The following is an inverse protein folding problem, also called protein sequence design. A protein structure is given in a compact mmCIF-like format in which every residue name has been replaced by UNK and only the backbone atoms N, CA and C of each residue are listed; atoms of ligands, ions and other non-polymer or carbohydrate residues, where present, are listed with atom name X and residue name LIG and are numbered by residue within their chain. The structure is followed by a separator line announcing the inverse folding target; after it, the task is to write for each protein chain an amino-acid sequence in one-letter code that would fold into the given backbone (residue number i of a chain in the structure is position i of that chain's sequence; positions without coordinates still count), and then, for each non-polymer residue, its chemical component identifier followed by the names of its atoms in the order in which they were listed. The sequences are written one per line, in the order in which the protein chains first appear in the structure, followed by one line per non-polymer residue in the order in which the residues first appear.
data_IF_762702542726
#
_entry.id   IF_762702542726
#
_cell.length_a   1.000
_cell.length_b   1.000
_cell.length_c   1.000
_cell.angle_alpha   90.00
_cell.angle_beta   90.00
_cell.angle_gamma   90.00
#
_symmetry.space_group_name_H-M   'P 1'
#
loop_
_entity.id
_entity.type
_entity.pdbx_description
1 polymer ?
#
# COMPACT_ATOMS: atom_id res chain seq x y z
N UNK A 1 12.02 19.90 21.56
CA UNK A 1 12.55 20.07 20.17
C UNK A 1 11.59 18.89 19.43
N UNK A 2 10.98 19.89 18.68
CA UNK A 2 9.23 18.93 18.55
C UNK A 2 9.38 18.18 17.31
N UNK A 3 10.97 18.14 16.61
CA UNK A 3 11.12 17.68 15.24
C UNK A 3 12.34 16.48 15.50
N UNK A 4 12.00 15.45 15.66
CA UNK A 4 13.17 14.46 15.15
C UNK A 4 13.73 13.98 13.80
N UNK A 5 15.38 13.38 13.71
CA UNK A 5 15.65 12.95 12.81
C UNK A 5 14.92 12.26 11.71
N UNK A 6 13.90 11.06 12.55
CA UNK A 6 13.37 9.96 11.87
C UNK A 6 12.21 11.25 11.16
N UNK A 7 11.66 11.74 11.68
CA UNK A 7 10.64 12.30 11.06
C UNK A 7 10.84 13.30 9.37
N UNK A 8 12.13 13.86 9.97
CA UNK A 8 12.71 14.49 8.72
C UNK A 8 13.54 13.41 7.85
N UNK A 9 13.91 12.15 7.61
CA UNK A 9 13.95 11.52 6.87
C UNK A 9 12.66 10.70 6.00
N UNK A 10 11.79 10.93 6.90
CA UNK A 10 10.03 10.60 6.58
C UNK A 10 9.47 11.23 5.65
N UNK A 11 10.15 12.64 5.70
CA UNK A 11 9.53 13.71 4.98
C UNK A 11 10.07 13.68 3.57
N UNK A 12 11.42 13.94 3.68
CA UNK A 12 12.27 13.38 2.36
C UNK A 12 11.89 12.69 1.68
N UNK A 13 11.94 11.47 2.10
CA UNK A 13 11.23 9.78 1.24
C UNK A 13 9.91 10.26 1.08
N UNK A 14 9.32 11.14 0.97
CA UNK A 14 8.14 11.18 0.86
C UNK A 14 7.73 12.11 -0.44
N UNK A 15 8.66 13.60 -0.05
CA UNK A 15 9.13 14.44 -1.39
C UNK A 15 10.03 13.55 -2.19
N UNK A 16 10.96 12.75 -2.29
CA UNK A 16 11.47 12.16 -3.06
C UNK A 16 11.03 11.21 -3.97
N UNK A 17 9.97 10.58 -3.64
CA UNK A 17 9.53 9.11 -4.39
C UNK A 17 7.44 9.04 -4.02
N UNK A 18 6.75 9.94 -3.09
CA UNK A 18 5.89 10.34 -3.36
C UNK A 18 5.57 8.74 -2.22
N UNK A 19 3.56 8.93 -2.39
CA UNK A 19 3.10 7.66 -1.46
C UNK A 19 1.53 7.19 -2.11
N UNK A 20 1.76 5.95 -1.71
CA UNK A 20 0.85 5.05 -1.70
C UNK A 20 0.14 4.94 -1.03
N UNK A 21 -1.30 4.92 -0.67
CA UNK A 21 -2.12 4.70 0.30
C UNK A 21 -3.38 3.69 -0.19
N UNK A 22 -3.12 2.42 0.32
CA UNK A 22 -3.96 1.55 0.00
C UNK A 22 -5.10 0.95 1.20
N UNK A 23 -6.48 1.27 1.20
CA UNK A 23 -7.34 1.26 2.16
C UNK A 23 -8.00 -0.30 1.69
N UNK A 24 -8.36 -1.02 2.47
CA UNK A 24 -8.55 -2.15 2.44
C UNK A 24 -9.47 -2.50 3.35
N UNK A 25 -11.15 -2.85 3.16
CA UNK A 25 -12.07 -3.10 3.90
C UNK A 25 -11.95 -4.85 4.29
N UNK A 26 -11.97 -5.38 5.44
CA UNK A 26 -11.67 -7.07 5.59
C UNK A 26 -13.27 -6.98 6.14
N UNK A 27 -14.09 -7.54 4.97
CA UNK A 27 -16.06 -7.45 4.99
C UNK A 27 -15.98 -8.78 4.25
N UNK A 28 -17.52 -9.11 4.18
CA UNK A 28 -18.22 -9.96 3.61
C UNK A 28 -17.84 -9.89 1.87
N UNK A 29 -18.01 -8.76 1.29
CA UNK A 29 -17.64 -8.31 0.55
C UNK A 29 -16.34 -7.36 0.60
N UNK A 30 -15.29 -7.98 0.23
CA UNK A 30 -13.84 -7.03 0.15
C UNK A 30 -13.66 -6.07 -0.72
N UNK A 31 -13.61 -5.01 -0.13
CA UNK A 31 -13.16 -3.70 -1.09
C UNK A 31 -11.86 -3.63 -0.71
N UNK A 32 -10.99 -3.06 -2.03
CA UNK A 32 -9.93 -2.34 -1.62
C UNK A 32 -10.11 -0.91 -2.94
N UNK A 33 -9.44 -0.37 -2.36
CA UNK A 33 -9.24 1.69 -2.84
C UNK A 33 -7.55 2.09 -2.61
N UNK A 34 -7.49 2.46 -4.03
CA UNK A 34 -5.60 2.71 -4.02
C UNK A 34 -5.62 4.29 -4.37
N UNK A 35 -4.95 5.23 -3.58
CA UNK A 35 -4.67 6.72 -4.06
C UNK A 35 -3.36 6.73 -3.91
N UNK A 36 -2.97 7.59 -5.15
CA UNK A 36 -1.27 7.73 -5.08
C UNK A 36 -1.07 9.63 -5.51
N UNK A 37 -0.35 9.75 -4.62
CA UNK A 37 0.29 11.51 -4.55
C UNK A 37 1.69 10.98 -4.64
N UNK A 38 2.09 12.38 -5.89
CA UNK A 38 3.53 12.65 -5.74
C UNK A 38 4.44 11.45 -6.22
N UNK A 39 3.88 9.97 -6.63
CA UNK A 39 3.95 8.66 -7.15
C UNK A 39 3.74 8.56 -8.60
N UNK A 40 4.90 8.52 -9.39
CA UNK A 40 5.21 8.07 -11.23
C UNK A 40 3.77 8.77 -12.15
N UNK A 41 3.79 9.69 -12.95
CA UNK A 41 2.30 9.80 -14.03
C UNK A 41 2.39 8.42 -14.72
N UNK A 42 2.87 6.94 -14.06
CA UNK A 42 2.65 5.88 -14.57
C UNK A 42 1.08 5.04 -15.24
N UNK A 43 0.21 6.24 -14.76
CA UNK A 43 -1.18 5.63 -15.16
C UNK A 43 -2.14 4.86 -14.70
N UNK A 44 -3.47 5.02 -14.40
CA UNK A 44 -4.73 4.04 -13.91
C UNK A 44 -4.49 2.38 -14.04
N UNK A 45 -3.42 1.97 -15.01
CA UNK A 45 -2.76 0.48 -15.25
C UNK A 45 -2.19 -0.11 -14.07
N UNK A 46 -1.09 0.96 -13.60
CA UNK A 46 -0.37 0.40 -12.61
C UNK A 46 -0.69 0.27 -11.06
N UNK A 47 -1.67 1.21 -10.88
CA UNK A 47 -2.52 1.10 -9.44
C UNK A 47 -3.40 0.35 -9.83
N UNK A 48 -4.46 0.36 -10.78
CA UNK A 48 -5.25 -0.69 -11.47
C UNK A 48 -4.76 -2.24 -10.57
N UNK A 49 -2.97 -2.84 -10.94
CA UNK A 49 -2.51 -3.56 -10.74
C UNK A 49 -2.59 -3.97 -9.07
N UNK A 50 -1.92 -2.87 -8.48
CA UNK A 50 -1.39 -2.36 -7.44
C UNK A 50 -3.14 -3.04 -6.62
N UNK A 51 -4.19 -2.74 -6.94
CA UNK A 51 -5.77 -2.59 -6.65
C UNK A 51 -5.80 -4.29 -6.52
N UNK A 52 -5.73 -4.40 -7.71
CA UNK A 52 -6.01 -6.20 -7.99
C UNK A 52 -4.80 -7.39 -7.17
N UNK A 53 -3.86 -6.89 -6.75
CA UNK A 53 -2.66 -7.21 -5.91
C UNK A 53 -2.94 -7.68 -4.19
N UNK A 54 -3.84 -6.57 -4.66
CA UNK A 54 -3.68 -6.13 -2.61
C UNK A 54 -5.41 -6.74 -2.16
N UNK A 55 -6.74 -6.60 -3.54
CA UNK A 55 -7.91 -7.19 -2.90
C UNK A 55 -7.49 -8.89 -3.63
N UNK A 56 -6.24 -9.38 -4.16
CA UNK A 56 -6.22 -10.93 -3.61
C UNK A 56 -5.76 -11.57 -2.58
N UNK A 57 -4.83 -10.32 -1.69
CA UNK A 57 -4.48 -10.95 -0.76
C UNK A 57 -5.03 -10.80 0.48
N UNK A 58 -5.93 -9.50 0.33
CA UNK A 58 -7.54 -9.60 1.45
C UNK A 58 -8.16 -10.67 1.21
N UNK A 59 -8.49 -11.01 0.19
CA UNK A 59 -9.93 -12.07 0.10
C UNK A 59 -8.96 -13.34 0.85
N UNK A 60 -7.88 -13.71 0.11
CA UNK A 60 -6.93 -14.37 0.67
C UNK A 60 -6.91 -14.84 2.52
N UNK A 61 -6.53 -13.48 3.07
CA UNK A 61 -6.43 -13.43 4.47
C UNK A 61 -7.88 -13.36 4.94
N UNK A 62 -9.04 -12.73 4.24
CA UNK A 62 -10.40 -13.34 5.27
C UNK A 62 -10.61 -14.68 5.41
N UNK A 63 -10.49 -15.35 4.09
CA UNK A 63 -10.43 -17.14 3.81
C UNK A 63 -9.92 -17.69 5.07
N UNK A 64 -8.70 -17.20 5.04
CA UNK A 64 -7.96 -17.80 6.10
C UNK A 64 -8.03 -17.34 7.51
N UNK A 65 -8.97 -16.47 7.63
CA UNK A 65 -8.99 -15.87 8.98
C UNK A 65 -7.78 -15.43 9.84
N UNK A 66 -6.88 -14.47 9.04
CA UNK A 66 -5.48 -13.92 9.01
C UNK A 66 -5.91 -12.65 10.02
N UNK A 67 -5.00 -12.46 11.02
CA UNK A 67 -4.86 -11.04 11.92
C UNK A 67 -5.13 -10.17 10.66
N UNK A 68 -5.40 -9.10 10.83
CA UNK A 68 -5.39 -7.52 9.96
C UNK A 68 -3.60 -7.60 10.09
N UNK A 69 -3.14 -7.80 10.62
CA UNK A 69 -1.36 -6.99 10.42
C UNK A 69 -0.80 -8.29 9.59
N UNK A 70 -1.15 -8.82 9.57
CA UNK A 70 -0.48 -10.12 9.00
C UNK A 70 -1.44 -10.19 6.99
N UNK A 71 -2.51 -9.61 6.93
CA UNK A 71 -2.92 -9.23 5.84
C UNK A 71 -2.50 -7.38 5.09
N UNK A 72 -2.49 -6.74 6.03
CA UNK A 72 -1.31 -5.75 6.04
C UNK A 72 -0.38 -6.40 5.08
N UNK A 73 1.03 -6.91 6.13
CA UNK A 73 1.86 -7.15 5.32
C UNK A 73 2.15 -8.38 4.24
N UNK A 74 1.05 -9.27 4.11
CA UNK A 74 0.57 -9.54 2.75
C UNK A 74 0.44 -8.61 1.55
N UNK A 75 -0.76 -7.85 1.88
CA UNK A 75 -0.71 -6.36 0.89
C UNK A 75 1.13 -5.89 0.59
N UNK A 76 1.43 -5.06 1.65
CA UNK A 76 2.78 -4.33 1.74
C UNK A 76 3.75 -5.13 1.24
N UNK A 77 4.40 -6.23 0.98
CA UNK A 77 5.59 -6.39 0.52
C UNK A 77 5.42 -6.64 -1.08
N UNK A 78 4.15 -7.67 -1.42
CA UNK A 78 3.93 -7.54 -2.91
C UNK A 78 3.95 -6.27 -3.81
N UNK A 79 3.34 -5.27 -3.17
CA UNK A 79 3.17 -4.53 -3.94
C UNK A 79 4.77 -3.37 -4.00
N UNK A 80 5.49 -3.33 -2.92
CA UNK A 80 6.74 -2.84 -2.32
C UNK A 80 7.54 -3.06 -3.84
N UNK A 81 7.56 -4.85 -3.59
CA UNK A 81 7.96 -5.42 -4.99
C UNK A 81 8.13 -4.78 -6.33
N UNK A 82 6.56 -5.01 -6.57
CA UNK A 82 6.15 -4.82 -7.90
C UNK A 82 6.08 -2.96 -8.23
N UNK A 83 6.31 -2.50 -7.30
CA UNK A 83 6.65 -1.12 -7.29
C UNK A 83 7.96 -0.89 -8.01
N UNK A 84 8.53 -1.18 -7.30
CA UNK A 84 9.85 -1.38 -7.33
C UNK A 84 10.44 -1.90 -8.66
N UNK A 85 10.13 -2.56 -9.22
CA UNK A 85 10.57 -3.44 -10.10
C UNK A 85 10.01 -2.86 -11.33
N UNK A 86 8.47 -2.18 -11.59
CA UNK A 86 7.61 -1.90 -11.97
C UNK A 86 8.19 -0.12 -12.89
N UNK A 87 8.66 0.59 -11.92
CA UNK A 87 8.85 2.09 -11.82
C UNK A 87 10.12 2.35 -11.78
N UNK A 88 11.35 1.81 -10.80
CA UNK A 88 12.51 1.72 -10.56
C UNK A 88 12.15 2.48 -9.09
N UNK A 89 11.06 2.76 -8.56
CA UNK A 89 10.85 3.94 -7.57
C UNK A 89 10.43 3.19 -6.03
N UNK A 90 10.40 3.61 -5.46
CA UNK A 90 10.27 2.95 -3.92
C UNK A 90 9.43 3.99 -3.07
N UNK A 91 8.23 4.34 -3.31
CA UNK A 91 7.44 5.44 -2.62
C UNK A 91 6.87 4.82 -1.16
N UNK A 92 6.48 5.68 -0.21
CA UNK A 92 5.75 5.11 0.80
C UNK A 92 4.73 4.85 0.53
N UNK A 93 5.02 3.44 1.01
CA UNK A 93 3.24 2.55 0.94
C UNK A 93 2.35 2.76 2.22
N UNK A 94 1.73 3.03 2.52
CA UNK A 94 0.64 3.17 3.51
C UNK A 94 -0.72 1.77 3.73
N UNK A 95 -0.88 0.87 3.61
CA UNK A 95 -1.81 0.36 3.82
C UNK A 95 -2.47 -0.32 4.93
N UNK A 96 -3.77 0.44 5.03
CA UNK A 96 -4.78 0.38 5.94
C UNK A 96 -6.12 -0.65 6.19
N UNK A 97 -5.89 -1.80 6.91
CA UNK A 97 -6.84 -3.09 6.90
C UNK A 97 -7.81 -2.38 7.93
N UNK A 98 -9.01 -2.81 7.74
CA UNK A 98 -9.89 -2.58 8.51
C UNK A 98 -11.01 -3.35 8.58
N UNK A 99 -11.35 -3.83 9.39
CA UNK A 99 -12.33 -5.03 9.64
C UNK A 99 -14.26 -4.71 9.74
N UNK A 100 -15.11 -5.05 9.12
CA UNK A 100 -16.02 -4.53 8.32
C UNK A 100 -17.17 -5.09 8.81
#
# INVERSE_FOLDING_TARGET
GDITEEILADRQHLAEEGIVVITALAARDPVVEVVSRGFVKAGERLLGEVKRMALEALQNGVREKKPLERIRDDIYYPVKKFLKKATGRDPVILPVVIEG
#
